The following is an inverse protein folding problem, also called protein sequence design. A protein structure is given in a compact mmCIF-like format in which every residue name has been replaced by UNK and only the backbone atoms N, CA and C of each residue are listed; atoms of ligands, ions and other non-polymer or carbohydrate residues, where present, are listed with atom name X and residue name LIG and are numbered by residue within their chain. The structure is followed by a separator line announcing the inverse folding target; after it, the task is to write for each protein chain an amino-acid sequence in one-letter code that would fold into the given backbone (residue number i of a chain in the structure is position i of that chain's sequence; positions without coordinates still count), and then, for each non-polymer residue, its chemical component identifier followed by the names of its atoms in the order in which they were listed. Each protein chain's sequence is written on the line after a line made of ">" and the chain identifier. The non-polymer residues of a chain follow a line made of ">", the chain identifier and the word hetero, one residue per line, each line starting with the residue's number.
data_IF_811213944305
#
_entry.id   IF_811213944305
#
_cell.length_a   1.000
_cell.length_b   1.000
_cell.length_c   1.000
_cell.angle_alpha   90.00
_cell.angle_beta   90.00
_cell.angle_gamma   90.00
#
_symmetry.space_group_name_H-M   'P 1'
#
loop_
_entity.id
_entity.type
_entity.pdbx_description
1 polymer ?
#
# COMPACT_ATOMS: atom_id res chain seq x y z
N UNK A 1 -38.73 20.64 4.38
CA UNK A 1 -37.60 21.15 3.38
C UNK A 1 -36.20 20.79 3.21
N UNK A 2 -36.03 19.60 2.49
CA UNK A 2 -34.60 19.69 2.17
C UNK A 2 -33.42 20.71 2.95
N UNK A 3 -32.45 20.59 3.68
CA UNK A 3 -31.37 21.60 3.92
C UNK A 3 -30.43 21.90 2.82
N UNK A 4 -30.60 21.04 1.40
CA UNK A 4 -29.22 20.81 0.79
C UNK A 4 -29.89 20.62 -0.19
N UNK A 5 -29.38 20.69 -1.46
CA UNK A 5 -29.94 19.89 -2.86
C UNK A 5 -28.63 18.42 -2.84
N UNK A 6 -29.43 17.37 -3.44
CA UNK A 6 -28.95 16.27 -3.70
C UNK A 6 -29.87 14.95 -3.78
N UNK A 7 -28.75 13.82 -3.76
CA UNK A 7 -29.68 12.50 -3.78
C UNK A 7 -30.36 11.84 -2.39
N UNK A 8 -31.32 11.61 -2.35
CA UNK A 8 -31.60 10.21 -0.99
C UNK A 8 -31.59 9.36 -1.71
N UNK A 9 -30.31 8.79 -0.91
CA UNK A 9 -29.48 7.69 -0.68
C UNK A 9 -30.08 7.08 0.54
N UNK A 10 -30.82 6.93 1.37
CA UNK A 10 -31.64 6.27 2.39
C UNK A 10 -32.78 6.88 3.21
N UNK A 11 -34.01 6.04 2.75
CA UNK A 11 -35.04 5.79 3.90
C UNK A 11 -35.02 5.50 5.02
N UNK A 12 -35.07 6.43 5.65
CA UNK A 12 -34.67 5.50 7.54
C UNK A 12 -35.70 5.50 7.85
N UNK A 13 -36.97 6.69 7.91
CA UNK A 13 -38.17 6.33 8.54
C UNK A 13 -39.72 6.14 7.21
N UNK A 14 -40.74 4.93 7.62
CA UNK A 14 -41.05 4.68 6.85
C UNK A 14 -42.27 5.09 6.84
N UNK A 15 -43.63 5.40 6.26
CA UNK A 15 -44.75 5.83 6.14
C UNK A 15 -45.71 5.45 7.06
N UNK A 16 -46.50 5.74 7.68
CA UNK A 16 -46.82 5.53 9.28
C UNK A 16 -46.38 4.99 10.02
N UNK A 17 -45.16 5.17 10.53
CA UNK A 17 -44.40 5.11 11.69
C UNK A 17 -44.09 6.61 12.64
N UNK A 18 -44.53 6.01 13.82
CA UNK A 18 -44.72 7.27 14.88
C UNK A 18 -43.22 7.43 14.93
N UNK A 19 -42.84 9.09 15.29
CA UNK A 19 -41.52 9.77 15.21
C UNK A 19 -41.56 10.28 16.50
N UNK A 20 -40.63 9.60 17.32
CA UNK A 20 -40.48 10.28 18.93
C UNK A 20 -39.52 11.98 18.56
N UNK A 21 -39.33 12.53 19.08
CA UNK A 21 -38.92 13.77 18.85
C UNK A 21 -38.37 14.61 20.21
N UNK A 22 -38.85 14.01 21.31
CA UNK A 22 -38.78 14.68 22.36
C UNK A 22 -37.25 14.12 23.45
N UNK A 23 -37.02 12.69 22.71
CA UNK A 23 -35.73 12.45 23.33
C UNK A 23 -34.21 12.78 22.43
N UNK A 24 -34.59 12.38 20.94
CA UNK A 24 -32.96 12.87 20.01
C UNK A 24 -34.20 13.43 18.70
N UNK A 25 -33.50 14.35 17.78
CA UNK A 25 -34.04 14.50 16.33
C UNK A 25 -34.01 12.81 15.71
N UNK A 26 -34.86 12.55 15.29
CA UNK A 26 -35.14 11.09 14.43
C UNK A 26 -34.60 11.43 13.31
N UNK A 27 -33.48 10.54 12.47
CA UNK A 27 -33.67 10.73 11.07
C UNK A 27 -34.39 10.26 10.12
N UNK A 28 -34.78 11.17 9.37
CA UNK A 28 -36.36 10.75 8.62
C UNK A 28 -35.46 9.81 7.15
N UNK A 29 -34.11 10.92 6.59
CA UNK A 29 -33.82 10.82 5.32
C UNK A 29 -32.35 10.80 5.65
N UNK A 30 -31.29 10.29 4.41
CA UNK A 30 -30.18 10.48 4.27
C UNK A 30 -30.19 11.20 2.72
N UNK A 31 -29.40 12.72 2.79
CA UNK A 31 -29.08 13.43 1.49
C UNK A 31 -27.73 12.73 1.30
N UNK A 32 -26.97 13.03 -0.22
CA UNK A 32 -25.85 13.23 -0.40
C UNK A 32 -25.50 13.53 -1.45
N UNK A 33 -24.45 14.38 -1.89
CA UNK A 33 -23.97 14.51 -3.18
C UNK A 33 -23.11 13.84 -3.59
N UNK A 34 -23.43 12.97 -4.83
CA UNK A 34 -22.37 12.37 -5.90
C UNK A 34 -21.68 12.64 -6.57
N UNK A 35 -21.44 13.92 -6.85
CA UNK A 35 -20.53 14.39 -8.08
C UNK A 35 -19.37 14.56 -7.53
N UNK A 36 -19.18 14.79 -6.35
CA UNK A 36 -17.75 14.27 -5.48
C UNK A 36 -17.43 13.44 -4.24
N UNK A 37 -16.60 12.27 -4.50
CA UNK A 37 -17.07 11.09 -3.56
C UNK A 37 -15.62 11.36 -2.42
N UNK A 38 -15.64 11.34 -1.01
CA UNK A 38 -14.84 11.26 -0.38
C UNK A 38 -14.12 10.07 -0.10
N UNK A 39 -13.09 9.34 -0.33
CA UNK A 39 -12.88 8.14 0.01
C UNK A 39 -12.26 8.03 1.45
N UNK A 40 -12.12 7.57 2.42
CA UNK A 40 -11.34 7.19 3.73
C UNK A 40 -10.17 6.10 3.42
N UNK A 41 -9.24 5.93 3.56
CA UNK A 41 -8.24 5.37 3.41
C UNK A 41 -7.71 5.07 5.08
N UNK A 42 -7.57 3.90 5.29
CA UNK A 42 -7.32 3.70 6.81
C UNK A 42 -6.00 3.56 6.75
N UNK A 43 -5.07 4.04 7.33
CA UNK A 43 -3.76 3.85 7.38
C UNK A 43 -2.84 3.40 8.92
N UNK A 44 -2.11 2.71 9.06
CA UNK A 44 -1.76 2.05 10.35
C UNK A 44 -1.08 2.96 10.54
N UNK A 45 -0.95 2.92 12.16
CA UNK A 45 -0.19 3.87 12.77
C UNK A 45 1.31 4.13 12.50
N UNK A 46 1.67 2.61 12.40
CA UNK A 46 3.22 3.00 12.06
C UNK A 46 3.68 3.11 10.05
N UNK A 47 2.71 3.12 10.03
CA UNK A 47 3.11 4.50 8.29
C UNK A 47 2.07 5.46 8.23
N UNK A 48 1.43 6.07 9.05
CA UNK A 48 1.13 7.48 9.25
C UNK A 48 2.12 8.71 9.40
N UNK A 49 3.16 8.33 9.61
CA UNK A 49 4.51 8.99 9.99
C UNK A 49 5.05 9.48 8.93
N UNK A 50 4.86 8.55 7.87
CA UNK A 50 5.32 8.75 6.39
C UNK A 50 4.38 9.34 5.27
N UNK A 51 3.55 9.36 5.53
CA UNK A 51 1.82 9.96 5.08
C UNK A 51 1.99 11.35 5.22
N UNK A 52 1.64 12.27 4.23
CA UNK A 52 1.22 13.50 4.27
C UNK A 52 0.62 14.12 3.08
N UNK A 53 0.05 15.13 3.72
CA UNK A 53 -1.52 15.94 2.91
C UNK A 53 -0.74 16.15 1.66
N UNK A 54 -1.15 16.23 0.15
CA UNK A 54 -0.48 16.01 -0.79
C UNK A 54 0.15 14.92 -1.72
N UNK A 55 0.27 14.17 -1.06
CA UNK A 55 0.92 13.42 -1.91
C UNK A 55 0.20 12.38 -3.31
N UNK A 56 0.98 11.94 -4.16
CA UNK A 56 0.19 11.50 -5.08
C UNK A 56 -0.76 10.18 -4.50
N UNK A 57 -1.92 9.75 -5.15
CA UNK A 57 -2.28 8.47 -4.26
C UNK A 57 -2.79 7.90 -5.51
N UNK A 58 -3.40 6.72 -5.96
CA UNK A 58 -3.99 5.84 -6.32
C UNK A 58 -5.27 4.94 -6.05
N UNK A 59 -6.51 4.74 -6.55
CA UNK A 59 -6.93 3.62 -5.85
C UNK A 59 -7.97 2.57 -6.83
N UNK A 60 -8.09 1.28 -6.74
CA UNK A 60 -9.06 0.63 -7.19
C UNK A 60 -10.35 0.28 -6.21
N UNK A 61 -11.25 -0.14 -6.78
CA UNK A 61 -12.74 -0.36 -6.37
C UNK A 61 -12.88 -2.05 -6.99
N UNK A 62 -13.02 -2.71 -6.00
CA UNK A 62 -13.55 -4.33 -5.96
C UNK A 62 -14.41 -4.44 -7.05
N UNK A 63 -15.08 -3.85 -7.56
CA UNK A 63 -16.02 -3.92 -8.80
C UNK A 63 -15.35 -3.72 -10.18
N UNK A 64 -14.28 -3.12 -9.92
CA UNK A 64 -13.40 -2.48 -11.50
C UNK A 64 -11.83 -2.75 -11.06
N UNK A 65 -10.92 -4.00 -10.81
CA UNK A 65 -9.64 -3.81 -10.34
C UNK A 65 -8.71 -3.30 -10.96
N UNK A 66 -9.41 -3.17 -12.55
CA UNK A 66 -8.44 -2.95 -13.38
C UNK A 66 -8.44 -1.30 -13.79
N UNK A 67 -9.32 -0.51 -13.34
CA UNK A 67 -9.28 1.02 -13.36
C UNK A 67 -8.83 1.21 -12.00
N UNK A 68 -8.00 2.47 -12.27
CA UNK A 68 -7.32 3.12 -11.50
C UNK A 68 -7.35 4.56 -11.26
N UNK A 69 -7.88 4.76 -10.33
CA UNK A 69 -8.42 6.49 -9.99
C UNK A 69 -7.01 7.41 -9.62
N UNK A 70 -6.80 8.55 -9.86
CA UNK A 70 -5.83 8.72 -9.22
C UNK A 70 -6.26 10.28 -8.66
N UNK A 71 -6.07 10.57 -7.96
CA UNK A 71 -6.02 11.72 -6.84
C UNK A 71 -4.79 11.79 -6.21
N UNK A 72 -5.05 13.19 -5.56
CA UNK A 72 -4.29 13.65 -4.52
C UNK A 72 -4.78 13.29 -2.55
N UNK A 73 -3.27 12.77 -1.63
CA UNK A 73 -4.32 12.99 0.06
C UNK A 73 -4.63 14.75 -0.06
N UNK A 74 -5.71 14.61 0.30
CA UNK A 74 -6.75 15.91 0.78
C UNK A 74 -5.63 16.07 2.17
N UNK A 75 -5.79 15.52 3.14
CA UNK A 75 -5.68 15.59 4.51
C UNK A 75 -5.41 14.29 4.77
N UNK A 76 -4.51 14.05 6.25
CA UNK A 76 -4.91 12.59 7.06
C UNK A 76 -5.01 13.62 8.66
N UNK A 77 -6.21 12.59 8.96
CA UNK A 77 -6.71 12.79 10.26
C UNK A 77 -5.75 13.02 11.56
N UNK A 78 -5.76 13.69 12.58
CA UNK A 78 -4.97 14.06 13.62
C UNK A 78 -4.99 12.92 14.85
N UNK A 79 -6.35 12.48 14.16
CA UNK A 79 -6.97 11.35 15.55
C UNK A 79 -7.82 10.30 15.25
N UNK A 80 -7.21 8.53 15.22
CA UNK A 80 -8.14 7.84 15.10
C UNK A 80 -9.54 7.97 15.93
N UNK A 81 -10.73 7.53 14.75
CA UNK A 81 -11.95 7.56 14.78
C UNK A 81 -12.34 6.76 16.33
N UNK A 82 -11.43 6.13 17.08
CA UNK A 82 -11.59 5.58 17.99
C UNK A 82 -11.87 6.16 19.03
N UNK A 83 -11.27 7.37 18.94
CA UNK A 83 -11.63 8.60 20.26
C UNK A 83 -12.73 9.29 20.38
N UNK A 84 -13.39 8.98 19.08
CA UNK A 84 -14.96 10.07 19.13
C UNK A 84 -15.89 8.77 19.74
N UNK A 85 -15.37 7.29 19.81
CA UNK A 85 -16.06 6.05 20.33
C UNK A 85 -16.18 5.49 21.56
N UNK A 86 -14.89 6.27 22.45
CA UNK A 86 -14.91 6.04 23.80
C UNK A 86 -15.71 6.57 24.47
N UNK A 87 -16.49 7.81 24.08
CA UNK A 87 -17.30 8.10 25.27
C UNK A 87 -18.32 7.13 25.58
N UNK A 88 -19.44 6.19 24.81
CA UNK A 88 -20.34 5.30 25.14
C UNK A 88 -19.72 4.02 25.34
N UNK A 89 -19.12 3.49 25.46
CA UNK A 89 -18.98 1.90 25.96
C UNK A 89 -17.76 1.57 27.38
N UNK A 90 -18.40 1.02 27.97
CA UNK A 90 -17.50 1.19 28.91
C UNK A 90 -17.86 -0.82 29.18
N UNK A 91 -17.33 -1.17 28.16
CA UNK A 91 -17.25 -2.54 28.23
C UNK A 91 -16.11 -3.40 28.10
N UNK A 92 -15.03 -4.01 29.14
CA UNK A 92 -13.99 -4.35 29.28
C UNK A 92 -13.89 -5.56 27.95
N UNK A 93 -13.61 -5.10 27.63
CA UNK A 93 -12.25 -5.94 26.31
C UNK A 93 -11.33 -5.50 25.85
N UNK A 94 -10.00 -5.67 26.92
CA UNK A 94 -8.69 -5.51 26.38
C UNK A 94 -8.11 -6.41 25.30
N UNK A 95 -9.00 -6.25 23.67
CA UNK A 95 -8.51 -6.37 22.60
C UNK A 95 -7.62 -5.32 22.07
N UNK A 96 -6.46 -5.58 21.68
CA UNK A 96 -5.40 -4.82 21.51
C UNK A 96 -6.08 -4.61 20.35
N UNK A 97 -6.51 -3.69 19.87
CA UNK A 97 -7.74 -2.95 18.38
C UNK A 97 -6.23 -2.06 17.99
N UNK A 98 -6.07 -2.82 16.88
CA UNK A 98 -5.16 -1.92 15.66
C UNK A 98 -6.01 -0.43 15.58
N UNK A 99 -4.87 0.90 16.17
CA UNK A 99 -4.97 2.01 15.47
C UNK A 99 -4.88 2.15 13.94
N UNK A 100 -5.88 2.59 13.57
CA UNK A 100 -6.11 3.29 12.46
C UNK A 100 -6.58 4.87 11.99
N UNK A 101 -5.54 5.51 11.35
CA UNK A 101 -5.73 7.16 10.74
C UNK A 101 -6.51 7.16 9.73
N UNK A 102 -7.31 8.29 9.52
CA UNK A 102 -8.52 8.55 8.46
C UNK A 102 -7.26 9.24 7.13
N UNK A 103 -6.70 8.92 6.04
CA UNK A 103 -6.55 9.56 5.30
C UNK A 103 -7.74 9.71 4.51
N UNK A 104 -8.18 10.89 3.95
CA UNK A 104 -9.20 11.87 3.22
C UNK A 104 -8.84 12.27 1.58
N UNK A 105 -9.36 11.15 0.77
CA UNK A 105 -9.12 11.98 -0.79
C UNK A 105 -10.15 12.55 -1.27
N UNK A 106 -9.85 13.12 -2.14
CA UNK A 106 -11.41 13.95 -2.66
C UNK A 106 -11.53 13.30 -3.93
N UNK A 107 -12.32 12.70 -4.90
CA UNK A 107 -12.28 12.07 -5.89
C UNK A 107 -13.75 12.36 -6.83
N UNK A 108 -13.47 12.89 -8.57
CA UNK A 108 -14.73 13.46 -8.74
C UNK A 108 -15.59 12.32 -9.41
N UNK A 109 -16.90 12.23 -9.37
CA UNK A 109 -17.72 11.10 -9.66
C UNK A 109 -18.39 11.33 -11.12
N UNK A 110 -17.38 12.02 -12.10
CA UNK A 110 -18.18 12.00 -13.29
C UNK A 110 -18.59 10.97 -14.18
N UNK A 111 -18.09 9.67 -14.18
CA UNK A 111 -18.89 8.07 -14.53
C UNK A 111 -20.20 7.86 -13.86
N UNK A 112 -20.30 8.35 -12.40
CA UNK A 112 -21.57 7.65 -11.88
C UNK A 112 -21.38 6.18 -11.29
N UNK A 113 -20.17 5.71 -10.98
CA UNK A 113 -19.55 4.73 -10.70
C UNK A 113 -18.98 4.54 -9.44
N UNK A 114 -18.53 5.50 -8.33
CA UNK A 114 -18.71 5.71 -7.50
C UNK A 114 -19.62 5.60 -6.80
N UNK A 115 -20.31 4.74 -5.60
CA UNK A 115 -21.32 4.63 -4.59
C UNK A 115 -20.60 4.76 -3.21
N UNK A 116 -21.86 5.35 -2.49
CA UNK A 116 -21.47 5.54 -0.86
C UNK A 116 -21.27 3.81 -0.48
N UNK A 117 -20.29 3.95 0.42
CA UNK A 117 -19.59 2.85 1.36
C UNK A 117 -19.49 1.28 0.57
N UNK A 118 -18.92 1.72 -0.70
CA UNK A 118 -18.08 1.13 -1.61
C UNK A 118 -16.46 1.12 -0.96
N UNK A 119 -16.10 -0.12 -0.96
CA UNK A 119 -14.73 -0.65 -0.84
C UNK A 119 -13.68 -0.35 -1.38
N UNK A 120 -12.63 -0.01 -1.41
CA UNK A 120 -11.29 0.27 -2.13
C UNK A 120 -10.08 0.45 -1.53
N UNK A 121 -9.60 -0.25 -2.82
CA UNK A 121 -7.73 -0.58 -2.31
C UNK A 121 -6.90 0.41 -2.85
N UNK A 122 -6.70 1.10 -1.55
CA UNK A 122 -5.72 2.48 -1.75
C UNK A 122 -4.44 2.29 -1.82
N UNK A 123 -3.76 3.07 -2.88
CA UNK A 123 -2.33 2.82 -2.92
C UNK A 123 -1.73 4.28 -2.57
N UNK A 124 -0.88 4.80 -1.40
CA UNK A 124 -0.24 5.91 -1.31
C UNK A 124 1.08 6.26 -1.87
N UNK A 125 1.72 7.14 -2.99
CA UNK A 125 2.84 7.04 -3.54
C UNK A 125 3.80 7.69 -2.96
N UNK A 126 4.73 6.94 -2.22
CA UNK A 126 5.58 7.74 -1.02
C UNK A 126 6.66 8.20 -1.38
N UNK A 127 7.29 7.40 -2.86
CA UNK A 127 8.15 8.31 -3.13
C UNK A 127 8.21 7.93 -4.83
N UNK A 128 8.74 8.75 -5.43
CA UNK A 128 8.73 8.36 -7.42
C UNK A 128 10.07 9.00 -7.58
N UNK A 129 10.51 8.16 -8.76
CA UNK A 129 11.72 8.32 -9.17
C UNK A 129 11.61 8.36 -10.47
N UNK A 130 11.59 9.21 -11.77
CA UNK A 130 11.45 9.30 -12.76
C UNK A 130 13.14 9.22 -13.52
N UNK A 131 12.88 8.61 -14.90
CA UNK A 131 14.11 8.70 -15.84
C UNK A 131 15.52 8.27 -15.03
N UNK A 132 15.20 7.05 -14.45
CA UNK A 132 16.47 6.53 -13.69
C UNK A 132 16.72 5.53 -13.73
N UNK A 133 18.58 4.95 -13.68
CA UNK A 133 18.91 3.51 -13.62
C UNK A 133 18.38 2.41 -12.52
N UNK A 134 17.83 1.50 -12.84
CA UNK A 134 17.53 0.73 -12.02
C UNK A 134 17.73 -0.40 -12.27
N UNK A 135 18.06 -1.05 -11.17
CA UNK A 135 18.19 -2.19 -11.25
C UNK A 135 17.31 -3.43 -10.14
N UNK A 136 17.13 -4.99 -10.70
CA UNK A 136 16.79 -5.85 -9.43
C UNK A 136 17.59 -5.88 -8.73
N UNK A 137 16.21 -5.75 -7.12
CA UNK A 137 16.54 -5.55 -6.04
C UNK A 137 17.69 -6.72 -5.91
N UNK A 138 16.99 -8.30 -6.41
CA UNK A 138 17.78 -9.40 -6.09
C UNK A 138 19.50 -8.98 -6.52
N UNK A 139 19.62 -8.33 -7.36
CA UNK A 139 21.49 -7.88 -7.29
C UNK A 139 22.21 -6.99 -6.42
N UNK A 140 21.56 -7.04 -5.47
CA UNK A 140 21.84 -5.81 -4.25
C UNK A 140 22.91 -7.03 -3.66
N UNK A 141 23.99 -6.78 -2.89
CA UNK A 141 24.86 -7.43 -2.28
C UNK A 141 24.71 -6.76 -0.91
N UNK A 142 25.50 -7.08 0.07
CA UNK A 142 25.57 -6.65 1.44
C UNK A 142 26.06 -5.05 1.33
N UNK A 143 25.53 -4.24 2.28
CA UNK A 143 25.71 -2.76 2.54
C UNK A 143 26.21 -2.24 3.33
N UNK A 144 27.49 -1.62 2.88
CA UNK A 144 28.64 -1.33 4.00
C UNK A 144 28.31 -0.43 4.99
N UNK A 145 28.95 -0.21 5.77
CA UNK A 145 28.79 1.12 6.62
C UNK A 145 28.88 2.40 6.43
N UNK A 146 29.18 2.70 5.22
CA UNK A 146 29.30 4.25 4.80
C UNK A 146 27.95 4.01 3.81
N UNK A 147 27.21 3.29 3.96
CA UNK A 147 25.55 2.91 3.23
C UNK A 147 25.69 2.88 1.56
N UNK A 148 26.81 2.12 0.92
CA UNK A 148 27.15 1.72 -0.02
C UNK A 148 26.44 0.56 0.24
N UNK A 149 26.20 -0.12 -1.28
CA UNK A 149 25.81 -1.78 -1.71
C UNK A 149 26.55 -1.75 -2.60
N UNK A 150 27.53 -3.51 -2.48
CA UNK A 150 27.92 -3.88 -3.66
C UNK A 150 26.81 -4.31 -4.40
N UNK A 151 26.97 -4.93 -5.70
CA UNK A 151 26.70 -5.26 -6.95
C UNK A 151 27.85 -5.82 -7.67
N UNK A 152 27.41 -6.88 -8.28
CA UNK A 152 28.39 -7.43 -9.35
C UNK A 152 28.13 -7.16 -10.42
N UNK A 153 28.81 -6.42 -11.35
CA UNK A 153 28.43 -5.97 -12.60
C UNK A 153 29.60 -6.74 -13.80
N UNK A 154 29.15 -7.72 -14.78
CA UNK A 154 30.31 -7.62 -15.68
C UNK A 154 31.26 -7.12 -16.75
N UNK A 155 32.26 -7.35 -16.22
CA UNK A 155 33.12 -6.50 -17.25
C UNK A 155 33.41 -6.56 -18.34
N UNK A 156 34.01 -5.54 -19.35
CA UNK A 156 34.19 -6.34 -20.96
C UNK A 156 34.68 -7.60 -21.00
N UNK A 157 35.72 -8.00 -20.26
CA UNK A 157 36.31 -9.20 -19.88
C UNK A 157 35.17 -10.32 -19.64
N UNK A 158 33.86 -10.04 -19.64
CA UNK A 158 33.11 -11.55 -19.44
C UNK A 158 33.25 -11.77 -17.31
N UNK A 159 34.00 -10.99 -16.81
CA UNK A 159 34.23 -11.95 -15.93
C UNK A 159 33.31 -10.95 -14.63
N UNK A 160 32.58 -11.28 -13.46
CA UNK A 160 32.02 -10.24 -12.59
C UNK A 160 32.81 -9.96 -11.74
N UNK A 161 32.77 -8.12 -11.62
CA UNK A 161 33.34 -7.96 -10.54
C UNK A 161 32.56 -6.85 -9.64
N UNK A 162 32.82 -6.71 -8.39
CA UNK A 162 32.16 -5.77 -7.49
C UNK A 162 32.76 -4.72 -7.82
N UNK A 163 31.40 -3.85 -7.64
CA UNK A 163 31.47 -2.31 -7.86
C UNK A 163 30.25 -1.62 -6.78
N UNK A 164 30.88 -0.82 -5.80
CA UNK A 164 29.93 -0.33 -4.85
C UNK A 164 29.33 1.23 -5.52
N UNK A 165 28.04 0.43 -5.46
CA UNK A 165 26.94 1.94 -5.98
C UNK A 165 25.91 2.22 -4.47
N UNK A 166 26.01 3.51 -4.61
CA UNK A 166 24.62 4.44 -4.27
C UNK A 166 23.58 4.01 -4.22
N UNK A 167 22.76 3.41 -3.60
CA UNK A 167 21.33 2.71 -3.91
C UNK A 167 20.20 3.97 -3.28
N UNK A 168 19.48 4.84 -3.96
CA UNK A 168 18.45 5.50 -3.93
C UNK A 168 17.08 4.90 -3.04
N UNK A 169 16.00 4.84 -4.06
CA UNK A 169 14.58 4.35 -3.73
C UNK A 169 14.68 2.75 -4.12
N UNK A 170 14.42 1.58 -3.10
CA UNK A 170 14.06 0.76 -3.24
C UNK A 170 12.82 0.04 -2.97
N UNK A 171 11.83 -0.95 -3.83
CA UNK A 171 10.77 -1.27 -3.50
C UNK A 171 10.84 -3.06 -3.51
N UNK A 172 12.00 -3.57 -2.97
CA UNK A 172 11.94 -4.50 -3.41
C UNK A 172 11.95 -5.53 -4.37
N UNK A 173 11.79 -4.74 -5.32
CA UNK A 173 11.70 -5.83 -6.50
C UNK A 173 12.71 -5.04 -7.60
N UNK A 174 12.78 -3.47 -7.67
CA UNK A 174 13.81 -2.80 -8.45
C UNK A 174 14.46 -1.61 -7.27
N UNK A 175 15.67 -1.17 -7.47
CA UNK A 175 16.31 -0.34 -6.56
C UNK A 175 17.11 0.60 -7.42
N UNK A 176 16.77 1.72 -7.27
CA UNK A 176 17.50 3.03 -8.04
C UNK A 176 18.48 3.07 -7.54
N UNK A 177 19.65 3.32 -8.68
CA UNK A 177 21.02 3.59 -8.36
C UNK A 177 21.17 5.11 -8.94
N UNK A 178 21.78 5.46 -7.61
CA UNK A 178 22.18 7.12 -7.46
C UNK A 178 23.94 7.32 -8.47
N UNK A 179 24.74 6.17 -7.94
CA UNK A 179 25.85 6.41 -8.40
C UNK A 179 26.81 5.45 -8.59
N UNK A 180 27.63 4.63 -9.39
CA UNK A 180 28.46 3.94 -9.64
C UNK A 180 28.23 2.60 -11.16
N UNK A 181 26.93 2.78 -11.63
CA UNK A 181 26.79 2.07 -12.66
C UNK A 181 26.12 3.03 -13.60
N UNK A 182 25.79 2.73 -14.90
CA UNK A 182 25.73 3.25 -16.19
C UNK A 182 25.04 2.67 -16.89
N UNK A 183 24.13 3.48 -17.93
CA UNK A 183 22.75 2.32 -18.83
C UNK A 183 23.89 1.82 -19.37
N UNK A 184 23.58 0.68 -19.65
CA UNK A 184 23.89 -0.58 -20.15
C UNK A 184 24.88 -1.72 -19.62
N UNK A 185 25.50 -1.06 -18.56
CA UNK A 185 26.18 -2.26 -18.06
C UNK A 185 25.27 -3.45 -17.50
N UNK A 186 25.87 -4.62 -17.64
CA UNK A 186 25.17 -6.02 -17.36
C UNK A 186 25.41 -6.60 -15.77
N UNK A 187 24.37 -6.43 -14.88
CA UNK A 187 24.10 -6.92 -13.74
C UNK A 187 23.96 -8.37 -13.32
N UNK A 188 24.80 -9.04 -12.34
CA UNK A 188 24.36 -10.50 -11.79
C UNK A 188 23.56 -10.64 -11.07
N UNK A 189 22.18 -10.78 -11.35
CA UNK A 189 21.34 -11.40 -10.68
C UNK A 189 20.65 -11.94 -9.83
N UNK A 190 21.89 -13.16 -9.34
CA UNK A 190 21.47 -14.35 -8.67
C UNK A 190 23.23 -15.41 -9.28
N UNK A 191 23.55 -16.22 -8.73
CA UNK A 191 24.33 -17.18 -9.00
C UNK A 191 23.74 -18.47 -9.65
N UNK A 192 23.38 -18.62 -10.59
CA UNK A 192 23.20 -20.23 -10.78
C UNK A 192 23.92 -21.09 -10.06
N UNK A 193 23.52 -21.63 -9.37
CA UNK A 193 23.60 -23.23 -8.73
C UNK A 193 24.49 -23.81 -9.58
N UNK A 194 25.68 -23.77 -9.86
CA UNK A 194 26.20 -24.64 -10.69
C UNK A 194 25.87 -26.63 -9.97
N UNK A 195 25.01 -26.60 -10.87
CA UNK A 195 24.54 -28.09 -10.52
C UNK A 195 25.17 -28.78 -9.37
N UNK A 196 25.20 -29.16 -8.53
CA UNK A 196 25.17 -30.41 -7.91
C UNK A 196 25.72 -31.75 -8.47
N UNK A 197 27.14 -31.59 -8.65
CA UNK A 197 27.78 -32.78 -9.06
C UNK A 197 27.25 -34.14 -8.08
N UNK A 198 26.59 -34.97 -9.02
CA UNK A 198 25.58 -36.13 -8.55
C UNK A 198 27.09 -36.85 -7.94
N UNK A 199 27.20 -36.97 -6.73
CA UNK A 199 28.39 -37.61 -5.93
C UNK A 199 28.35 -38.95 -6.00
N UNK A 200 29.14 -40.12 -6.23
CA UNK A 200 29.01 -40.93 -6.92
C UNK A 200 28.77 -41.88 -5.53
N UNK A 201 27.34 -42.41 -5.34
CA UNK A 201 26.73 -43.28 -4.38
C UNK A 201 27.94 -44.82 -4.17
N UNK A 202 28.39 -44.70 -3.38
CA UNK A 202 29.31 -45.79 -3.28
C UNK A 202 28.27 -46.94 -2.33
N UNK A 203 28.05 -47.94 -3.23
CA UNK A 203 27.71 -49.56 -2.88
C UNK A 203 28.30 -50.04 -1.43
N UNK A 204 27.11 -49.76 -1.05
CA UNK A 204 27.84 -50.69 0.75
C UNK A 204 27.07 -51.71 0.65
N UNK A 205 27.96 -53.16 -0.12
CA UNK A 205 27.29 -54.29 0.36
C UNK A 205 27.04 -54.61 1.62
N UNK A 206 25.56 -55.56 1.89
CA UNK A 206 25.20 -56.58 2.85
C UNK A 206 26.69 -56.99 3.18
N UNK A 207 27.11 -57.38 4.89
CA UNK A 207 27.76 -58.26 5.10
C UNK A 207 26.71 -59.32 5.86
N UNK A 208 26.89 -60.39 5.19
CA UNK A 208 25.91 -61.71 6.19
C UNK A 208 26.72 -61.85 6.96
N UNK A 209 25.86 -62.27 8.35
CA UNK A 209 27.04 -62.49 9.84
C UNK A 209 25.77 -64.61 9.44
N UNK A 210 26.86 -65.68 9.60
CA UNK A 210 26.81 -66.80 9.70
C UNK A 210 26.43 -66.70 11.37
#
# INVERSE_FOLDING_TARGET
>A
IAPMDGVVVALVTQEGQTVNANQSAPTIIKLALLDTITVKAQISEADVVRVKAGQKVYFTILGAPDKRYYTTLRTVEPAPDSIATETTSSSTSSASTAIYYNGLLDVPNTDGRLRISMTAQVYVVLNEAKQVVTIPASALGERDRQGLTTVRVIAEDGKPQPRKVKVGINNNINAQILEGIAVGDKVVTGEAQAGGSPGAAAARAPRMRL
#
